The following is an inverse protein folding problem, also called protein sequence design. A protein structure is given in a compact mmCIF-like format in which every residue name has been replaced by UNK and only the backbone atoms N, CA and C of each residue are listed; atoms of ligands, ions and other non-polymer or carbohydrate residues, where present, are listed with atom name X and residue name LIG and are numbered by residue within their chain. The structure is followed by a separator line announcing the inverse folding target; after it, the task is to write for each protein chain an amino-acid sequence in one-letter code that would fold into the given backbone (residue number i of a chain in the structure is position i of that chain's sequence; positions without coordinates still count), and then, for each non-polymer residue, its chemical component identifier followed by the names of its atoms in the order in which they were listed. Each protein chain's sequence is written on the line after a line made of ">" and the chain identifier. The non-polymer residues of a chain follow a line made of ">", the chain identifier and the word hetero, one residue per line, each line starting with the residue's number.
data_IF_482540077112
#
_entry.id   IF_482540077112
#
_cell.length_a   1.000
_cell.length_b   1.000
_cell.length_c   1.000
_cell.angle_alpha   90.00
_cell.angle_beta   90.00
_cell.angle_gamma   90.00
#
_symmetry.space_group_name_H-M   'P 1'
#
loop_
_entity.id
_entity.type
_entity.pdbx_description
1 polymer ?
#
# COMPACT_ATOMS: atom_id res chain seq x y z
N UNK A 1 4.75 9.40 5.81
CA UNK A 1 5.11 11.09 5.50
C UNK A 1 5.13 11.30 3.50
N UNK A 2 5.94 12.33 3.26
CA UNK A 2 6.44 12.63 2.04
C UNK A 2 7.51 11.88 1.80
N UNK A 3 8.05 11.15 0.87
CA UNK A 3 9.77 10.55 0.42
C UNK A 3 9.57 11.11 -0.53
N UNK A 4 10.68 11.64 -0.49
CA UNK A 4 11.54 11.77 -2.42
C UNK A 4 11.77 10.60 -3.00
N UNK A 5 11.82 10.87 -4.57
CA UNK A 5 11.90 9.79 -5.52
C UNK A 5 12.75 8.64 -5.43
N UNK A 6 14.12 9.20 -4.73
CA UNK A 6 15.54 8.26 -4.38
C UNK A 6 15.26 7.40 -3.57
N UNK A 7 13.94 7.74 -2.52
CA UNK A 7 13.78 6.93 -1.11
C UNK A 7 13.14 5.91 -1.71
N UNK A 8 12.88 5.46 -3.05
CA UNK A 8 11.91 4.37 -3.44
C UNK A 8 12.85 3.21 -4.52
N UNK A 9 12.55 2.11 -3.67
CA UNK A 9 13.31 1.06 -4.25
C UNK A 9 12.87 0.10 -5.72
N UNK A 10 12.41 -0.88 -5.48
CA UNK A 10 11.41 -1.66 -6.88
C UNK A 10 10.49 -0.75 -7.33
N UNK A 11 10.19 -0.13 -5.89
CA UNK A 11 8.28 0.45 -6.01
C UNK A 11 8.22 1.52 -7.63
N UNK A 12 9.07 2.19 -7.68
CA UNK A 12 9.57 3.46 -8.39
C UNK A 12 9.31 2.63 -10.01
N UNK A 13 9.86 1.42 -10.33
CA UNK A 13 9.52 1.32 -11.56
C UNK A 13 8.12 0.89 -11.91
N UNK A 14 7.19 0.99 -11.13
CA UNK A 14 6.23 0.60 -10.97
C UNK A 14 5.33 1.58 -11.04
N UNK A 15 5.77 3.00 -10.72
CA UNK A 15 4.23 4.08 -10.22
C UNK A 15 4.76 4.92 -11.45
N UNK A 16 4.36 6.26 -11.44
CA UNK A 16 4.80 7.28 -12.47
C UNK A 16 5.97 8.21 -11.83
N UNK A 17 6.78 8.36 -12.46
CA UNK A 17 7.99 9.09 -12.18
C UNK A 17 7.85 10.48 -11.74
N UNK A 18 7.69 10.53 -10.28
CA UNK A 18 7.46 12.18 -9.89
C UNK A 18 8.55 12.46 -8.56
N UNK A 19 8.64 13.73 -8.25
CA UNK A 19 9.96 13.87 -7.45
C UNK A 19 9.05 13.43 -5.97
N UNK A 20 7.37 13.49 -5.50
CA UNK A 20 7.52 13.04 -4.33
C UNK A 20 6.61 12.01 -4.12
N UNK A 21 6.49 11.09 -2.99
CA UNK A 21 5.51 10.03 -3.16
C UNK A 21 4.80 9.94 -1.56
N UNK A 22 3.67 10.08 -1.07
CA UNK A 22 3.01 9.81 0.12
C UNK A 22 3.27 8.50 0.99
N UNK A 23 3.94 8.09 1.47
CA UNK A 23 4.81 6.78 2.38
C UNK A 23 3.77 6.81 3.33
N UNK A 24 3.07 5.17 3.69
CA UNK A 24 2.42 5.03 4.73
C UNK A 24 3.21 3.60 5.03
N UNK A 25 3.10 3.01 6.41
CA UNK A 25 3.57 2.10 6.45
C UNK A 25 3.00 2.05 8.20
N UNK A 26 2.67 0.49 8.14
CA UNK A 26 1.77 0.23 9.51
C UNK A 26 2.04 -1.49 9.55
N UNK A 27 1.61 -1.40 10.96
CA UNK A 27 1.29 -2.94 11.44
C UNK A 27 0.14 -3.41 11.73
N UNK A 28 -0.22 -4.47 10.68
CA UNK A 28 -1.79 -4.86 11.13
C UNK A 28 -2.27 -6.00 12.16
N UNK A 29 -2.54 -5.86 13.42
CA UNK A 29 -2.70 -6.80 14.38
C UNK A 29 -4.30 -7.39 14.67
N UNK A 30 -3.84 -8.39 14.60
CA UNK A 30 -5.48 -9.54 15.27
C UNK A 30 -5.15 -9.54 16.71
N UNK A 31 -6.48 -9.56 17.51
CA UNK A 31 -6.25 -9.62 19.16
C UNK A 31 -4.63 -9.61 19.92
N UNK A 32 -4.22 -7.84 19.27
CA UNK A 32 -2.55 -7.65 20.10
C UNK A 32 -1.55 -8.35 19.26
N UNK A 33 -1.85 -9.45 18.75
CA UNK A 33 -0.70 -9.86 17.62
C UNK A 33 -0.18 -9.72 16.14
N UNK A 34 0.85 -8.88 15.89
CA UNK A 34 1.24 -8.54 14.50
C UNK A 34 1.48 -9.67 13.17
N UNK A 35 -0.35 -9.29 12.54
CA UNK A 35 -0.41 -10.34 11.27
C UNK A 35 0.74 -10.17 10.14
N UNK A 36 0.12 -8.17 9.90
CA UNK A 36 0.77 -7.91 8.40
C UNK A 36 1.45 -6.77 8.80
N UNK A 37 2.58 -6.54 8.26
CA UNK A 37 3.35 -5.39 8.05
C UNK A 37 3.16 -5.08 6.14
N UNK A 38 2.55 -4.03 6.22
CA UNK A 38 1.94 -3.07 4.78
C UNK A 38 2.29 -1.77 4.69
N UNK A 39 2.80 -1.45 3.66
CA UNK A 39 3.89 -0.68 2.97
C UNK A 39 3.26 -0.30 1.58
N UNK A 40 2.78 1.50 1.83
CA UNK A 40 1.67 2.14 0.80
C UNK A 40 2.36 3.21 0.46
N UNK A 41 3.28 2.87 -1.32
CA UNK A 41 3.50 4.13 -1.74
C UNK A 41 2.47 4.81 -2.65
N UNK A 42 1.93 6.12 -2.64
CA UNK A 42 1.25 6.98 -3.41
C UNK A 42 1.46 7.90 -4.39
N UNK A 43 1.80 8.23 -5.62
CA UNK A 43 2.13 9.36 -6.06
C UNK A 43 1.24 10.59 -5.62
N UNK A 44 2.17 11.84 -5.54
CA UNK A 44 1.66 12.65 -4.89
C UNK A 44 0.59 13.12 -5.74
N UNK A 45 0.27 13.03 -7.22
CA UNK A 45 -0.83 12.88 -8.36
C UNK A 45 -2.00 12.02 -7.92
N UNK A 46 -2.03 11.45 -7.25
CA UNK A 46 -2.74 10.28 -7.25
C UNK A 46 -3.69 11.23 -5.72
N UNK A 47 -3.14 11.56 -5.10
CA UNK A 47 -3.58 12.33 -3.52
C UNK A 47 -4.28 13.78 -3.99
N UNK A 48 -5.59 13.76 -5.11
CA UNK A 48 -6.40 15.09 -5.43
C UNK A 48 -7.34 14.28 -5.15
N UNK A 49 -8.50 15.37 -5.02
CA UNK A 49 -10.05 15.28 -4.85
C UNK A 49 -10.29 14.22 -4.00
N UNK A 50 -11.06 13.22 -3.89
CA UNK A 50 -11.58 12.05 -2.69
C UNK A 50 -10.58 11.40 -2.17
N UNK A 51 -9.51 10.75 -3.03
CA UNK A 51 -8.13 10.62 -2.42
C UNK A 51 -7.52 11.11 -1.74
N UNK A 52 -7.10 12.33 -1.52
CA UNK A 52 -6.74 13.26 0.11
C UNK A 52 -6.83 12.21 1.36
N UNK A 53 -8.15 11.47 1.40
CA UNK A 53 -8.77 11.47 2.34
C UNK A 53 -7.71 10.14 2.77
N UNK A 54 -6.57 9.27 1.97
CA UNK A 54 -5.44 8.45 1.93
C UNK A 54 -4.48 8.93 3.12
N UNK A 55 -4.33 10.20 2.80
CA UNK A 55 -3.38 10.84 3.82
C UNK A 55 -4.00 11.31 5.19
N UNK A 56 -5.07 10.95 5.26
CA UNK A 56 -6.13 11.25 6.91
C UNK A 56 -6.64 9.96 6.80
N UNK A 57 -6.38 8.85 6.70
CA UNK A 57 -6.43 7.45 7.38
C UNK A 57 -6.52 7.21 8.51
N UNK A 58 -4.94 8.01 9.21
CA UNK A 58 -4.37 7.53 10.73
C UNK A 58 -4.63 6.45 10.91
N UNK A 59 -5.43 5.83 12.01
CA UNK A 59 -4.83 4.43 12.09
C UNK A 59 -6.36 3.33 11.46
N UNK A 60 -7.53 3.97 10.51
CA UNK A 60 -7.95 3.64 9.46
C UNK A 60 -7.44 2.48 9.14
N UNK A 61 -7.20 1.37 8.65
CA UNK A 61 -6.99 0.37 7.85
C UNK A 61 -7.26 0.76 6.52
N UNK A 62 -6.70 0.40 6.03
CA UNK A 62 -6.75 1.09 3.89
C UNK A 62 -7.88 0.54 3.11
N UNK A 63 -7.63 -1.05 3.55
CA UNK A 63 -8.41 -2.09 2.66
C UNK A 63 -10.55 -1.67 3.15
N UNK A 64 -10.48 -0.49 4.28
CA UNK A 64 -11.53 -0.08 4.50
C UNK A 64 -12.14 0.80 3.48
N UNK A 65 -10.84 1.89 3.36
CA UNK A 65 -11.68 3.27 2.30
C UNK A 65 -11.47 2.57 0.73
N UNK A 66 -10.59 1.34 0.63
CA UNK A 66 -10.74 0.83 -0.53
C UNK A 66 -11.94 0.58 -1.27
N UNK A 67 -12.43 -0.05 0.10
CA UNK A 67 -13.83 -1.33 -0.22
C UNK A 67 -15.17 -0.36 -0.05
N UNK A 68 -14.60 1.16 0.12
CA UNK A 68 -15.80 2.08 0.21
C UNK A 68 -15.78 2.63 -1.00
N UNK A 69 -14.74 2.63 -2.10
CA UNK A 69 -14.72 3.17 -3.37
C UNK A 69 -15.59 2.25 -4.42
N UNK A 70 -16.49 2.87 -5.01
CA UNK A 70 -16.82 1.77 -6.44
C UNK A 70 -16.05 2.05 -7.55
N UNK A 71 -14.84 2.84 -7.56
CA UNK A 71 -13.84 2.70 -8.60
C UNK A 71 -12.11 1.90 -8.68
N UNK A 72 -12.45 0.98 -7.84
CA UNK A 72 -11.27 0.28 -7.18
C UNK A 72 -10.74 -1.14 -8.31
N UNK A 73 -9.39 -0.32 -9.24
CA UNK A 73 -9.04 -1.69 -9.83
C UNK A 73 -7.78 -2.06 -9.65
N UNK A 74 -7.56 -2.87 -10.14
CA UNK A 74 -5.80 -3.73 -9.70
C UNK A 74 -5.21 -4.44 -11.20
N UNK A 75 -4.41 -3.66 -11.16
CA UNK A 75 -3.49 -3.56 -12.30
C UNK A 75 -2.74 -5.01 -12.10
N UNK A 76 -2.00 -5.50 -11.14
CA UNK A 76 -1.50 -7.05 -11.54
C UNK A 76 -1.24 -7.21 -9.73
N UNK A 77 -1.18 -8.33 -9.16
CA UNK A 77 -0.91 -8.55 -8.25
C UNK A 77 0.58 -9.71 -8.58
N UNK A 78 1.73 -9.46 -7.56
CA UNK A 78 2.65 -9.96 -7.47
C UNK A 78 2.66 -10.99 -6.39
N UNK A 79 3.14 -12.22 -6.05
CA UNK A 79 3.00 -13.14 -4.81
C UNK A 79 5.00 -12.98 -4.83
N UNK A 80 5.42 -12.66 -3.49
CA UNK A 80 7.06 -12.88 -3.08
C UNK A 80 7.14 -13.87 -2.02
N UNK A 81 8.78 -13.66 -1.84
CA UNK A 81 8.45 -14.57 -0.22
C UNK A 81 10.13 -14.25 0.14
N UNK A 82 10.03 -14.08 1.50
CA UNK A 82 11.33 -13.75 1.75
C UNK A 82 11.35 -14.50 3.35
N UNK A 83 12.75 -14.50 3.74
CA UNK A 83 12.87 -15.33 5.00
C UNK A 83 11.64 -15.85 5.15
N UNK A 84 11.29 -17.17 4.49
CA UNK A 84 10.08 -18.21 5.09
C UNK A 84 8.63 -17.37 5.10
N UNK A 85 8.72 -16.13 4.65
CA UNK A 85 7.41 -15.26 5.21
C UNK A 85 7.02 -14.56 3.30
N UNK A 86 5.54 -14.88 3.52
CA UNK A 86 4.88 -14.83 2.13
C UNK A 86 4.36 -13.28 1.98
N UNK A 87 5.25 -12.34 0.59
CA UNK A 87 4.55 -11.17 0.92
C UNK A 87 3.71 -11.55 -0.49
N UNK A 88 2.81 -9.81 -0.79
CA UNK A 88 2.37 -9.85 -2.07
C UNK A 88 2.36 -8.21 -2.27
N UNK A 89 2.64 -8.31 -3.69
CA UNK A 89 2.80 -6.40 -4.11
C UNK A 89 1.45 -6.21 -5.20
N UNK A 90 0.60 -5.25 -4.49
CA UNK A 90 -0.12 -5.17 -5.61
C UNK A 90 -0.07 -3.48 -6.23
N UNK A 91 -0.78 -3.62 -7.68
CA UNK A 91 -0.57 -1.90 -8.11
C UNK A 91 -2.28 -1.80 -8.32
N UNK A 92 -2.67 -0.63 -7.39
CA UNK A 92 -4.09 -0.82 -7.25
C UNK A 92 -4.53 0.83 -8.47
N UNK A 93 -5.71 1.02 -8.88
CA UNK A 93 -5.96 2.54 -9.18
C UNK A 93 -7.33 2.62 -8.25
N UNK A 94 -7.51 4.16 -8.37
CA UNK A 94 -8.45 4.83 -7.20
C UNK A 94 -8.80 5.64 -8.63
N UNK A 95 -9.94 5.24 -8.99
CA UNK A 95 -10.53 6.69 -9.94
C UNK A 95 -9.59 6.43 -11.36
N UNK A 96 -8.54 5.53 -11.61
CA UNK A 96 -7.69 5.43 -12.45
C UNK A 96 -6.72 5.95 -12.15
N UNK A 97 -6.19 6.28 -10.86
CA UNK A 97 -5.32 6.99 -10.57
C UNK A 97 -4.00 5.88 -9.41
N UNK A 98 -3.21 5.54 -9.73
CA UNK A 98 -2.25 4.41 -9.51
C UNK A 98 -1.85 4.40 -7.75
N UNK A 99 -1.79 3.48 -7.12
CA UNK A 99 -1.17 3.85 -5.57
C UNK A 99 -0.46 2.19 -5.66
N UNK A 100 1.13 2.11 -4.99
CA UNK A 100 1.19 0.40 -4.83
C UNK A 100 1.29 0.32 -3.47
N UNK A 101 0.51 -1.07 -2.72
CA UNK A 101 0.32 -1.77 -1.88
C UNK A 101 1.30 -3.02 -1.78
N UNK A 102 2.18 -2.88 -0.95
CA UNK A 102 3.02 -4.15 -0.33
C UNK A 102 2.41 -4.48 1.24
N UNK A 103 2.56 -5.54 1.20
CA UNK A 103 1.91 -6.54 1.98
C UNK A 103 3.06 -7.75 2.49
N UNK A 104 3.12 -7.91 3.66
CA UNK A 104 4.06 -9.04 4.42
C UNK A 104 3.42 -9.93 5.22
N UNK A 105 3.28 -11.07 5.01
CA UNK A 105 2.47 -11.92 6.45
C UNK A 105 3.38 -12.37 7.69
N UNK A 106 3.14 -11.94 8.12
CA UNK A 106 3.91 -12.11 9.86
C UNK A 106 3.86 -13.84 10.42
N UNK A 107 4.44 -14.26 11.25
CA UNK A 107 4.68 -15.30 11.16
C UNK A 107 2.73 -15.86 12.34
N UNK A 108 2.78 -15.05 12.43
CA UNK A 108 1.30 -14.99 13.51
C UNK A 108 0.47 -14.90 12.80
N UNK A 109 0.56 -14.75 11.63
CA UNK A 109 -0.65 -14.59 10.96
C UNK A 109 -1.17 -16.45 10.15
N UNK A 110 -2.84 -16.25 9.79
CA UNK A 110 -3.08 -17.41 9.43
C UNK A 110 -3.01 -18.20 8.39
N UNK A 111 -1.65 -17.58 7.97
CA UNK A 111 -1.10 -18.39 6.75
C UNK A 111 -0.16 -19.42 6.33
N UNK A 112 -0.17 -19.41 7.90
CA UNK A 112 1.00 -20.56 7.94
C UNK A 112 0.41 -21.47 9.16
#
# INVERSE_FOLDING_TARGET
>A
GYIEREALTDEAALLPDEPRYWLREIILNADGEPWLAGRTVVPESTLCGPELALQQLGQIPLGRYLFTSSTLTRDFIEIGRDAALWGRRSRLRLSGKPLLLTELFLPASPLY
#
